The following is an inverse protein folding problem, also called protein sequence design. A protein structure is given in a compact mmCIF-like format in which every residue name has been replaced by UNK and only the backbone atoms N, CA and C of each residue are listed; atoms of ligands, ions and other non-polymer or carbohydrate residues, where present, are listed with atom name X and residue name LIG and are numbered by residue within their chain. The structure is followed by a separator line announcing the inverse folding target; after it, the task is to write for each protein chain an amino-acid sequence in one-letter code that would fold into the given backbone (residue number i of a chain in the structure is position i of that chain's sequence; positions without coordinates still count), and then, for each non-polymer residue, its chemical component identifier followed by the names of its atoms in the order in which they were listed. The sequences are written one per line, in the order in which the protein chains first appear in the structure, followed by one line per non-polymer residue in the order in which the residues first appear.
data_IF_507210702903
#
_entry.id   IF_507210702903
#
_cell.length_a   1.000
_cell.length_b   1.000
_cell.length_c   1.000
_cell.angle_alpha   90.00
_cell.angle_beta   90.00
_cell.angle_gamma   90.00
#
_symmetry.space_group_name_H-M   'P 1'
#
loop_
_entity.id
_entity.type
_entity.pdbx_description
1 polymer ?
#
# COMPACT_ATOMS: atom_id res chain seq x y z
N UNK A 1 -25.38 -23.91 -4.46
CA UNK A 1 -25.81 -22.58 -3.67
C UNK A 1 -24.82 -22.09 -2.10
N UNK A 2 -24.00 -23.72 -1.74
CA UNK A 2 -23.34 -23.30 -1.22
C UNK A 2 -21.99 -22.93 -1.29
N UNK A 3 -21.20 -23.10 -2.38
CA UNK A 3 -20.40 -22.50 -2.89
C UNK A 3 -20.65 -20.68 -3.27
N UNK A 4 -21.82 -20.09 -3.77
CA UNK A 4 -21.71 -18.81 -3.69
C UNK A 4 -21.74 -18.18 -2.40
N UNK A 5 -22.68 -19.09 -1.46
CA UNK A 5 -22.30 -18.43 -0.32
C UNK A 5 -20.80 -18.51 0.48
N UNK A 6 -19.91 -19.64 0.51
CA UNK A 6 -18.87 -19.50 0.75
C UNK A 6 -18.21 -18.73 0.72
N UNK A 7 -17.82 -18.00 -0.82
CA UNK A 7 -17.58 -16.97 -1.71
C UNK A 7 -17.67 -15.91 -1.32
N UNK A 8 -18.89 -15.48 -1.06
CA UNK A 8 -19.56 -14.40 -0.10
C UNK A 8 -19.05 -14.05 1.35
N UNK A 9 -18.63 -15.57 2.18
CA UNK A 9 -18.05 -14.90 3.24
C UNK A 9 -16.75 -14.79 3.60
N UNK A 10 -15.99 -15.59 2.63
CA UNK A 10 -14.55 -15.68 2.44
C UNK A 10 -13.95 -13.94 2.12
N UNK A 11 -15.27 -13.42 1.10
CA UNK A 11 -15.08 -12.30 0.77
C UNK A 11 -15.30 -10.95 2.33
N UNK A 12 -16.46 -11.36 2.46
CA UNK A 12 -16.32 -10.55 4.36
C UNK A 12 -15.52 -10.58 4.74
N UNK A 13 -14.96 -11.45 5.29
CA UNK A 13 -14.10 -11.57 6.07
C UNK A 13 -13.05 -10.73 5.61
N UNK A 14 -12.57 -10.77 4.25
CA UNK A 14 -11.33 -10.46 3.58
C UNK A 14 -11.63 -9.06 3.67
N UNK A 15 -12.88 -8.47 3.70
CA UNK A 15 -13.32 -6.75 3.61
C UNK A 15 -12.83 -6.60 4.69
N UNK A 16 -13.26 -6.88 5.95
CA UNK A 16 -13.71 -6.90 7.10
C UNK A 16 -11.99 -6.58 7.90
N UNK A 17 -11.29 -7.85 7.30
CA UNK A 17 -9.42 -7.95 7.68
C UNK A 17 -8.89 -6.49 6.73
N UNK A 18 -9.31 -6.23 5.87
CA UNK A 18 -8.53 -5.32 5.11
C UNK A 18 -8.77 -3.74 5.43
N UNK A 19 -10.50 -3.56 6.30
CA UNK A 19 -11.26 -2.34 6.38
C UNK A 19 -10.47 -2.09 8.11
N UNK A 20 -10.44 -3.28 9.22
CA UNK A 20 -9.53 -2.65 10.20
C UNK A 20 -8.08 -2.26 10.22
N UNK A 21 -8.27 -1.35 11.23
CA UNK A 21 -7.24 -0.44 11.51
C UNK A 21 -5.57 -1.41 11.19
N UNK A 22 -5.15 -2.14 10.56
CA UNK A 22 -4.09 -2.88 10.91
C UNK A 22 -2.66 -2.21 10.81
N UNK A 23 -1.49 -2.94 11.79
CA UNK A 23 -0.15 -2.08 11.80
C UNK A 23 -0.12 -1.76 9.93
N UNK A 24 1.31 -1.26 10.23
CA UNK A 24 1.45 -0.70 8.42
C UNK A 24 2.65 -1.64 8.40
N UNK A 25 3.08 -2.52 9.06
CA UNK A 25 4.12 -3.68 8.33
C UNK A 25 2.73 -4.87 7.49
N UNK A 26 1.89 -5.14 8.22
CA UNK A 26 0.95 -6.20 7.92
C UNK A 26 0.03 -5.56 6.68
N UNK A 27 -0.39 -4.10 6.46
CA UNK A 27 -0.71 -3.07 5.44
C UNK A 27 0.26 -3.49 4.42
N UNK A 28 1.62 -3.11 4.48
CA UNK A 28 2.71 -2.95 3.18
C UNK A 28 2.42 -4.36 2.86
N UNK A 29 2.87 -5.46 3.13
CA UNK A 29 2.64 -6.68 3.14
C UNK A 29 1.34 -7.51 2.30
N UNK A 30 0.52 -6.91 2.67
CA UNK A 30 -1.32 -7.60 2.12
C UNK A 30 -0.82 -6.75 0.35
N UNK A 31 -0.29 -5.12 0.66
CA UNK A 31 -0.27 -4.45 -0.67
C UNK A 31 0.92 -5.24 -1.55
N UNK A 32 1.83 -5.81 -1.27
CA UNK A 32 2.69 -6.46 -1.86
C UNK A 32 2.13 -7.51 -2.54
N UNK A 33 1.60 -8.49 -1.68
CA UNK A 33 0.85 -9.75 -1.95
C UNK A 33 0.17 -9.58 -3.03
N UNK A 34 -0.83 -8.69 -2.89
CA UNK A 34 -2.16 -8.20 -3.69
C UNK A 34 -1.27 -8.09 -5.13
N UNK A 35 -0.41 -6.74 -4.93
CA UNK A 35 0.67 -6.82 -6.25
C UNK A 35 1.40 -7.87 -6.86
N UNK A 36 1.66 -8.94 -6.22
CA UNK A 36 2.55 -10.22 -6.73
C UNK A 36 0.85 -11.27 -7.35
N UNK A 37 -0.20 -11.36 -7.06
CA UNK A 37 -1.27 -11.42 -7.28
C UNK A 37 -1.88 -10.94 -8.93
N UNK A 38 -1.75 -9.51 -8.51
CA UNK A 38 -2.16 -8.98 -9.53
C UNK A 38 -1.27 -8.92 -10.93
N UNK A 39 -0.45 -9.45 -10.34
CA UNK A 39 1.09 -9.01 -11.35
C UNK A 39 0.61 -10.61 -12.38
N UNK A 40 0.06 -12.02 -11.79
CA UNK A 40 -0.09 -12.92 -12.51
C UNK A 40 -0.78 -12.82 -13.66
N UNK A 41 -0.90 -13.14 -14.55
CA UNK A 41 -1.86 -13.03 -16.00
C UNK A 41 -3.06 -14.02 -15.32
N UNK A 42 -2.78 -15.20 -15.08
CA UNK A 42 -3.80 -16.12 -14.96
C UNK A 42 -4.67 -15.46 -13.74
N UNK A 43 -3.91 -15.13 -12.47
CA UNK A 43 -5.19 -14.68 -11.72
C UNK A 43 -5.74 -13.65 -12.06
N UNK A 44 -5.49 -12.70 -12.99
CA UNK A 44 -6.11 -11.90 -13.40
C UNK A 44 -7.17 -12.31 -14.24
N UNK A 45 -6.97 -13.12 -14.96
CA UNK A 45 -8.39 -13.85 -16.22
C UNK A 45 -8.90 -14.39 -15.14
N UNK A 46 -8.54 -15.17 -14.82
CA UNK A 46 -9.26 -15.93 -13.06
C UNK A 46 -10.36 -14.58 -12.29
N UNK A 47 -10.08 -13.89 -12.10
CA UNK A 47 -10.85 -13.03 -11.44
C UNK A 47 -11.57 -12.44 -12.11
N UNK A 48 -11.64 -11.84 -13.78
CA UNK A 48 -12.32 -11.15 -14.63
C UNK A 48 -13.36 -12.69 -15.15
N UNK A 49 -12.77 -13.68 -15.44
CA UNK A 49 -13.52 -14.45 -15.88
C UNK A 49 -15.14 -14.73 -14.46
N UNK A 50 -14.31 -14.94 -13.28
CA UNK A 50 -15.08 -15.14 -12.25
C UNK A 50 -16.12 -13.80 -12.14
N UNK A 51 -15.81 -12.69 -12.39
CA UNK A 51 -16.85 -11.71 -12.00
C UNK A 51 -17.84 -11.60 -12.93
N UNK A 52 -17.02 -12.06 -14.93
CA UNK A 52 -18.57 -12.06 -15.51
C UNK A 52 -19.74 -12.99 -15.14
N UNK A 53 -18.72 -14.17 -14.96
CA UNK A 53 -19.81 -15.47 -14.44
C UNK A 53 -20.68 -14.95 -13.44
N UNK A 54 -20.35 -14.57 -12.48
CA UNK A 54 -21.36 -13.37 -11.14
C UNK A 54 -22.21 -12.72 -11.73
N UNK A 55 -21.40 -11.88 -12.42
CA UNK A 55 -22.44 -10.88 -13.17
C UNK A 55 -23.58 -11.84 -14.36
N UNK A 56 -23.50 -12.57 -14.89
CA UNK A 56 -24.31 -13.44 -15.94
C UNK A 56 -25.33 -14.37 -14.94
N UNK A 57 -25.20 -14.29 -13.69
CA UNK A 57 -25.88 -15.49 -12.77
C UNK A 57 -26.90 -14.28 -11.82
N UNK A 58 -26.15 -13.16 -12.09
CA UNK A 58 -26.81 -12.00 -11.38
C UNK A 58 -28.03 -11.79 -12.27
N UNK A 59 -27.52 -11.58 -13.85
CA UNK A 59 -28.40 -11.03 -14.85
C UNK A 59 -29.84 -12.19 -15.21
N UNK A 60 -29.23 -13.97 -14.94
CA UNK A 60 -30.24 -14.54 -15.31
C UNK A 60 -31.16 -14.60 -14.23
N UNK A 61 -30.56 -14.63 -12.45
CA UNK A 61 -31.91 -14.12 -11.60
C UNK A 61 -32.86 -13.07 -11.93
N UNK A 62 -32.51 -11.81 -12.41
CA UNK A 62 -33.08 -10.87 -12.64
C UNK A 62 -34.25 -10.98 -13.86
N UNK A 63 -33.89 -11.45 -15.12
CA UNK A 63 -34.76 -12.03 -16.11
C UNK A 63 -35.67 -12.73 -15.81
N UNK A 64 -35.35 -14.18 -14.95
CA UNK A 64 -35.97 -14.92 -14.29
C UNK A 64 -37.13 -14.68 -13.02
N UNK A 65 -36.79 -13.43 -12.73
CA UNK A 65 -37.94 -12.76 -11.59
C UNK A 65 -38.96 -12.19 -12.32
N UNK A 66 -38.21 -11.21 -13.16
CA UNK A 66 -39.18 -10.59 -14.48
C UNK A 66 -40.01 -11.35 -14.78
N UNK A 67 -39.73 -12.47 -15.07
CA UNK A 67 -41.18 -13.32 -16.02
C UNK A 67 -42.01 -13.68 -14.97
N UNK A 68 -41.87 -13.89 -13.61
CA UNK A 68 -42.41 -14.36 -12.84
C UNK A 68 -43.54 -12.91 -12.63
N UNK A 69 -42.90 -11.87 -12.28
CA UNK A 69 -43.94 -10.42 -12.22
C UNK A 69 -45.10 -10.51 -13.07
N UNK A 70 -44.87 -10.64 -14.19
CA UNK A 70 -45.81 -10.77 -15.22
C UNK A 70 -46.49 -11.99 -15.96
N UNK A 71 -46.17 -13.15 -15.29
CA UNK A 71 -47.06 -14.25 -14.66
C UNK A 71 -48.30 -14.01 -13.98
N UNK A 72 -48.03 -14.00 -12.88
CA UNK A 72 -48.75 -13.36 -11.76
C UNK A 72 -50.38 -12.30 -12.19
N UNK A 73 -50.48 -11.90 -13.26
CA UNK A 73 -51.08 -10.75 -13.14
C UNK A 73 -52.27 -11.18 -14.85
N UNK A 74 -52.60 -12.71 -14.99
CA UNK A 74 -53.21 -13.35 -15.20
C UNK A 74 -54.45 -14.07 -14.69
N UNK A 75 -55.23 -13.42 -14.70
CA UNK A 75 -56.91 -14.21 -13.39
C UNK A 75 -57.61 -14.93 -14.00
N UNK A 76 -56.97 -15.64 -15.13
CA UNK A 76 -57.42 -17.08 -15.79
C UNK A 76 -57.29 -18.37 -15.42
N UNK A 77 -56.14 -18.26 -14.26
CA UNK A 77 -55.26 -19.70 -14.08
C UNK A 77 -55.65 -18.97 -12.33
N UNK A 78 -56.53 -19.38 -11.32
CA UNK A 78 -56.41 -19.51 -9.83
C UNK A 78 -56.06 -20.41 -9.82
N UNK A 79 -54.40 -20.80 -9.68
CA UNK A 79 -53.76 -21.73 -9.29
C UNK A 79 -52.49 -21.56 -8.76
N UNK A 80 -52.46 -21.16 -7.49
CA UNK A 80 -51.37 -21.35 -6.41
C UNK A 80 -50.50 -22.57 -6.57
N UNK A 81 -49.56 -22.44 -7.69
CA UNK A 81 -48.77 -23.56 -7.64
C UNK A 81 -47.57 -23.25 -6.76
N UNK A 82 -47.46 -24.05 -5.89
CA UNK A 82 -46.68 -23.64 -4.80
C UNK A 82 -45.06 -24.28 -5.28
N UNK A 83 -45.13 -24.60 -6.59
CA UNK A 83 -43.74 -24.86 -6.97
C UNK A 83 -42.86 -23.53 -7.64
N UNK A 84 -44.22 -22.79 -8.58
CA UNK A 84 -43.35 -21.65 -9.06
C UNK A 84 -43.28 -20.70 -8.12
N UNK A 85 -43.75 -20.52 -6.73
CA UNK A 85 -44.03 -19.85 -5.63
C UNK A 85 -42.16 -20.29 -5.17
N UNK A 86 -42.08 -21.76 -5.04
CA UNK A 86 -40.97 -21.70 -4.62
C UNK A 86 -39.96 -21.45 -5.43
N UNK A 87 -39.81 -21.61 -6.56
CA UNK A 87 -38.84 -20.72 -7.44
C UNK A 87 -38.93 -19.85 -7.35
N UNK A 88 -39.64 -18.68 -7.41
CA UNK A 88 -39.57 -17.19 -7.24
C UNK A 88 -39.36 -17.16 -5.88
N UNK A 89 -38.89 -17.62 -4.77
CA UNK A 89 -38.18 -17.76 -3.71
C UNK A 89 -36.49 -17.51 -4.15
N UNK A 90 -36.95 -18.93 -4.85
CA UNK A 90 -35.03 -20.08 -4.60
C UNK A 90 -34.70 -18.44 -5.93
N UNK A 91 -35.16 -17.60 -6.68
CA UNK A 91 -34.73 -17.00 -7.64
C UNK A 91 -33.95 -15.57 -6.82
N UNK A 92 -35.16 -15.17 -6.24
CA UNK A 92 -34.81 -13.50 -5.05
C UNK A 92 -34.07 -14.11 -4.56
N UNK A 93 -33.49 -15.50 -3.74
CA UNK A 93 -32.42 -16.07 -2.50
C UNK A 93 -31.29 -15.43 -3.44
N UNK A 94 -31.42 -15.94 -4.49
CA UNK A 94 -30.16 -16.10 -5.41
C UNK A 94 -29.59 -14.32 -6.14
N UNK A 95 -30.45 -14.12 -6.09
CA UNK A 95 -30.03 -12.79 -6.87
C UNK A 95 -29.81 -11.70 -5.60
N UNK A 96 -30.20 -11.83 -4.23
CA UNK A 96 -29.86 -11.25 -3.58
C UNK A 96 -28.10 -11.45 -2.83
N UNK A 97 -27.93 -12.54 -2.97
CA UNK A 97 -26.56 -13.02 -2.78
C UNK A 97 -25.50 -13.35 -3.85
N UNK A 98 -26.28 -13.09 -5.23
CA UNK A 98 -24.89 -12.55 -6.43
C UNK A 98 -24.57 -11.12 -6.53
N UNK A 99 -25.86 -10.51 -6.07
CA UNK A 99 -25.35 -8.78 -5.77
C UNK A 99 -24.67 -8.98 -4.78
N UNK A 100 -24.85 -9.28 -3.28
CA UNK A 100 -23.74 -8.49 -2.53
C UNK A 100 -22.38 -9.36 -2.98
N UNK A 101 -22.16 -10.60 -3.48
CA UNK A 101 -21.13 -10.77 -3.91
C UNK A 101 -20.31 -9.98 -4.90
N UNK A 102 -20.93 -9.35 -6.12
CA UNK A 102 -20.14 -8.62 -6.84
C UNK A 102 -19.91 -7.36 -6.33
N UNK A 103 -20.84 -7.16 -5.09
CA UNK A 103 -20.90 -5.38 -4.22
C UNK A 103 -19.37 -5.51 -3.67
N UNK A 104 -19.74 -6.89 -3.33
CA UNK A 104 -18.11 -6.98 -1.92
C UNK A 104 -17.07 -7.11 -2.97
N UNK A 105 -16.93 -7.28 -4.23
CA UNK A 105 -15.92 -7.72 -5.39
C UNK A 105 -15.29 -6.29 -5.48
N UNK A 106 -16.56 -5.12 -6.09
CA UNK A 106 -16.01 -3.79 -5.91
C UNK A 106 -15.65 -3.32 -4.94
N UNK A 107 -15.94 -3.37 -3.55
CA UNK A 107 -15.36 -3.03 -2.34
C UNK A 107 -13.87 -3.37 -2.22
N UNK A 108 -14.07 -4.48 -2.45
CA UNK A 108 -12.43 -5.17 -2.08
C UNK A 108 -11.57 -4.43 -3.09
N UNK A 109 -12.01 -4.19 -4.16
CA UNK A 109 -10.98 -3.58 -5.36
C UNK A 109 -10.45 -1.96 -4.70
N UNK A 110 -11.64 -1.08 -4.72
CA UNK A 110 -11.57 -0.20 -4.20
C UNK A 110 -10.52 0.23 -2.88
N UNK A 111 -11.14 -0.45 -1.61
CA UNK A 111 -10.20 -0.43 -0.45
C UNK A 111 -8.61 -1.14 -0.52
N UNK A 112 -8.70 -1.86 -1.58
CA UNK A 112 -7.14 -2.07 -2.32
C UNK A 112 -6.53 -0.73 -2.60
N UNK A 113 -7.12 0.18 -3.17
CA UNK A 113 -6.58 0.94 -4.09
C UNK A 113 -6.88 2.06 -2.60
N UNK A 114 -7.29 2.42 -2.11
CA UNK A 114 -7.24 3.22 -0.31
C UNK A 114 -5.89 2.90 0.15
N UNK A 115 -5.65 1.40 0.28
CA UNK A 115 -5.10 1.10 1.54
C UNK A 115 -3.57 1.15 0.46
N UNK A 116 -3.33 0.97 -1.06
CA UNK A 116 -2.35 1.56 -1.27
C UNK A 116 -1.90 2.48 -1.46
N UNK A 117 -2.65 3.55 -1.48
CA UNK A 117 -2.16 5.14 -1.53
C UNK A 117 -1.99 5.44 0.18
N UNK A 118 -2.51 4.56 1.09
CA UNK A 118 -2.35 4.78 2.54
C UNK A 118 -0.55 4.80 2.37
N UNK A 119 -0.47 3.54 2.03
CA UNK A 119 1.05 2.57 2.12
C UNK A 119 2.16 3.62 1.53
N UNK A 120 1.59 3.75 0.31
CA UNK A 120 2.64 5.18 -0.25
C UNK A 120 3.01 6.10 0.09
N UNK A 121 1.66 6.70 0.61
CA UNK A 121 2.20 7.95 1.67
C UNK A 121 2.34 7.93 3.03
N UNK A 122 2.25 6.80 3.89
CA UNK A 122 3.05 6.66 4.77
C UNK A 122 4.84 6.22 4.67
N UNK A 123 5.01 5.50 3.53
CA UNK A 123 6.37 5.37 3.21
C UNK A 123 7.09 6.84 2.85
N UNK A 124 6.56 7.75 1.67
CA UNK A 124 7.00 9.10 1.96
C UNK A 124 7.26 9.65 3.04
N UNK A 125 5.88 9.84 3.98
CA UNK A 125 6.46 10.60 5.08
C UNK A 125 7.46 9.96 6.19
N UNK A 126 7.61 8.68 6.70
CA UNK A 126 8.82 8.08 7.10
C UNK A 126 10.11 8.28 6.24
N UNK A 127 9.81 8.11 5.08
CA UNK A 127 11.47 8.72 3.90
C UNK A 127 11.88 10.22 4.45
N UNK A 128 10.76 10.97 4.38
CA UNK A 128 11.09 12.56 4.74
C UNK A 128 11.53 13.05 5.63
N UNK A 129 11.35 11.86 7.06
CA UNK A 129 11.71 12.12 8.27
C UNK A 129 13.02 11.93 8.52
N UNK A 130 13.56 10.71 7.78
CA UNK A 130 15.16 10.05 7.55
C UNK A 130 15.49 11.09 6.32
N UNK A 131 15.23 12.37 5.58
CA UNK A 131 15.74 13.21 5.05
C UNK A 131 16.38 14.43 5.34
N UNK A 132 14.89 14.36 6.93
CA UNK A 132 15.53 15.35 7.37
C UNK A 132 16.59 15.01 8.52
N UNK A 133 16.43 14.56 9.45
CA UNK A 133 17.72 13.96 10.67
C UNK A 133 19.13 13.71 9.73
N UNK A 134 19.16 12.70 8.08
CA UNK A 134 20.10 12.77 7.62
C UNK A 134 20.96 14.30 7.15
N UNK A 135 19.65 15.41 7.04
CA UNK A 135 19.99 16.51 6.42
C UNK A 135 20.68 17.38 7.85
N UNK A 136 20.17 17.11 8.74
CA UNK A 136 20.91 17.92 10.38
C UNK A 136 22.01 17.03 10.68
N UNK A 137 22.25 15.94 10.40
CA UNK A 137 23.36 15.44 10.39
C UNK A 137 25.00 15.90 9.44
N UNK A 138 24.64 15.73 8.12
CA UNK A 138 25.02 16.65 6.85
C UNK A 138 25.35 17.86 7.55
N UNK A 139 24.81 18.79 8.34
CA UNK A 139 25.09 20.23 8.41
C UNK A 139 25.93 20.23 9.54
N UNK A 140 25.90 19.37 10.80
CA UNK A 140 26.93 19.39 11.94
C UNK A 140 28.32 18.80 11.29
N UNK A 141 28.58 17.83 10.68
CA UNK A 141 29.89 17.11 10.27
C UNK A 141 29.76 18.50 8.96
N UNK A 142 29.59 18.95 8.34
CA UNK A 142 29.93 20.21 7.43
C UNK A 142 30.58 21.16 8.35
N UNK A 143 30.39 21.87 9.32
CA UNK A 143 30.43 22.67 10.51
C UNK A 143 31.95 21.75 11.27
N UNK A 144 31.99 20.90 11.54
CA UNK A 144 33.28 20.23 12.14
C UNK A 144 34.19 20.12 11.14
N UNK A 145 34.07 20.24 10.13
CA UNK A 145 34.93 19.93 8.46
C UNK A 145 35.86 21.31 8.81
N UNK A 146 34.43 22.23 8.95
CA UNK A 146 35.64 24.05 8.55
C UNK A 146 35.88 23.90 10.05
N UNK A 147 35.56 24.05 11.21
CA UNK A 147 36.83 23.60 12.25
C UNK A 147 38.08 23.23 12.26
N UNK A 148 37.65 21.82 11.83
CA UNK A 148 39.10 20.97 11.61
C UNK A 148 39.94 21.46 10.78
N UNK A 149 39.39 22.83 9.60
CA UNK A 149 40.25 22.77 8.77
C UNK A 149 41.15 24.23 8.90
N UNK A 150 40.95 25.14 9.77
CA UNK A 150 40.89 26.14 10.66
C UNK A 150 41.57 25.92 11.76
N UNK A 151 41.65 24.72 12.77
CA UNK A 151 43.26 23.80 13.60
C UNK A 151 44.00 23.52 12.66
N UNK A 152 44.06 22.71 11.36
CA UNK A 152 45.08 22.47 10.74
C UNK A 152 45.52 24.01 10.03
N UNK A 153 45.16 24.76 9.59
CA UNK A 153 45.53 26.21 8.88
C UNK A 153 46.35 26.87 10.27
N UNK A 154 45.83 26.74 11.45
CA UNK A 154 46.87 26.97 12.85
C UNK A 154 47.77 26.42 12.85
N UNK A 155 47.70 25.04 12.97
CA UNK A 155 48.87 24.24 13.20
C UNK A 155 49.51 24.55 12.42
N UNK A 156 49.17 25.07 11.41
CA UNK A 156 50.24 25.11 10.11
C UNK A 156 50.97 26.51 10.34
N UNK A 157 50.33 27.72 10.90
CA UNK A 157 50.83 28.82 10.65
C UNK A 157 51.67 29.06 12.07
N UNK A 158 51.61 27.54 13.20
CA UNK A 158 52.35 27.27 14.54
C UNK A 158 53.94 26.82 14.02
N UNK A 159 53.83 25.75 13.32
CA UNK A 159 54.70 24.81 12.48
C UNK A 159 55.77 25.72 11.95
N UNK A 160 55.29 26.81 11.40
CA UNK A 160 55.98 28.06 10.29
C UNK A 160 57.16 29.27 11.24
N UNK A 161 55.91 29.21 12.33
CA UNK A 161 56.71 30.30 13.09
C UNK A 161 57.41 29.19 14.13
N UNK A 162 57.17 28.31 14.64
CA UNK A 162 59.00 27.27 15.24
C UNK A 162 60.32 27.27 14.06
N UNK A 163 59.20 26.70 13.19
CA UNK A 163 60.54 26.43 11.98
C UNK A 163 61.25 28.06 12.08
N UNK A 164 60.99 29.04 11.91
CA UNK A 164 61.66 30.26 11.64
C UNK A 164 62.47 30.49 13.07
N UNK A 165 61.77 30.51 14.35
CA UNK A 165 62.15 30.45 15.53
C UNK A 165 63.79 29.65 15.25
N UNK A 166 63.69 28.30 15.32
CA UNK A 166 64.59 27.77 14.90
C UNK A 166 65.52 27.76 14.18
N UNK A 167 65.40 28.18 12.94
CA UNK A 167 65.65 28.91 12.16
C UNK A 167 67.04 30.52 12.18
N UNK A 168 66.50 30.79 13.48
CA UNK A 168 66.89 32.46 13.58
C UNK A 168 68.06 31.89 14.63
N UNK A 169 67.76 31.08 15.76
CA UNK A 169 68.85 30.92 16.66
C UNK A 169 69.95 29.80 16.31
N UNK A 170 69.75 29.26 15.17
CA UNK A 170 71.26 28.29 14.70
C UNK A 170 71.91 29.33 14.07
N UNK A 171 71.47 30.37 13.35
CA UNK A 171 71.65 31.74 12.88
C UNK A 171 72.71 32.28 13.51
N UNK A 172 72.30 32.79 15.02
CA UNK A 172 72.85 33.48 15.92
C UNK A 172 73.99 32.38 16.56
N UNK A 173 73.57 31.44 16.74
CA UNK A 173 75.09 30.60 17.04
C UNK A 173 75.67 30.74 16.12
N UNK A 174 75.99 30.55 14.97
CA UNK A 174 77.12 30.79 14.40
C UNK A 174 77.83 32.29 14.16
N UNK A 175 77.06 33.17 14.37
CA UNK A 175 77.83 34.56 14.62
C UNK A 175 78.90 34.23 15.86
N UNK A 176 78.24 34.57 17.19
CA UNK A 176 78.68 34.02 18.87
C UNK A 176 79.72 33.38 18.50
N UNK A 177 79.95 32.24 17.33
CA UNK A 177 81.03 31.45 17.58
C UNK A 177 82.60 32.12 16.64
N UNK A 178 82.40 33.33 15.89
CA UNK A 178 83.98 34.05 15.32
C UNK A 178 84.13 35.39 16.03
N UNK A 179 83.59 35.84 17.24
CA UNK A 179 84.20 36.53 17.80
C UNK A 179 85.04 35.61 19.06
#
# INVERSE_FOLDING_TARGET
MSFVFVTMVVQMVFLFLLVVPLPFVIRSQIVELTFKLQKSQNFKVFLTFALVLMGLQFFDCLQKLDKYKHTTSNPLYPGTNYDQLASKFYAQRNLYLSGAILYLQMSISTVITIVRKLVLKEREIRNFGKNVDISEEIVKLKQLIELKQKDIDTMKKQIGGIQTAYNQLNIDERTNKHD
#
